data_IF_862824437170
#
_entry.id   IF_862824437170
#
_cell.length_a   1.000
_cell.length_b   1.000
_cell.length_c   1.000
_cell.angle_alpha   90.00
_cell.angle_beta   90.00
_cell.angle_gamma   90.00
#
_symmetry.space_group_name_H-M   'P 1'
#
loop_
_entity.id
_entity.type
_entity.pdbx_description
1 polymer ?
#
# COMPACT_ATOMS: atom_id res chain seq x y z
N UNK A 1 5.96 -75.32 -5.61
CA UNK A 1 5.91 -74.47 -5.86
C UNK A 1 5.25 -73.29 -7.44
N UNK A 2 3.72 -73.17 -7.38
CA UNK A 2 3.19 -72.28 -7.86
C UNK A 2 1.68 -72.42 -7.53
N UNK A 3 1.19 -70.54 -7.41
CA UNK A 3 -0.01 -70.30 -6.29
C UNK A 3 -0.99 -70.79 -6.87
N UNK A 4 -1.69 -71.47 -6.84
CA UNK A 4 -3.22 -71.42 -6.71
C UNK A 4 -4.35 -70.00 -6.37
N UNK A 5 -4.72 -69.48 -7.18
CA UNK A 5 -5.86 -68.53 -6.65
C UNK A 5 -7.04 -68.72 -7.83
N UNK A 6 -8.08 -69.06 -7.41
CA UNK A 6 -8.98 -68.98 -8.19
C UNK A 6 -10.45 -68.47 -8.23
N UNK A 7 -10.31 -68.16 -9.59
CA UNK A 7 -12.40 -67.65 -9.59
C UNK A 7 -12.65 -66.49 -8.83
N UNK A 8 -13.39 -65.27 -9.33
CA UNK A 8 -14.66 -64.77 -9.07
C UNK A 8 -15.48 -64.63 -8.22
N UNK A 9 -16.58 -64.16 -7.87
CA UNK A 9 -16.47 -62.48 -8.01
C UNK A 9 -16.91 -61.65 -7.44
N UNK A 10 -17.01 -60.03 -6.91
CA UNK A 10 -18.24 -59.56 -6.12
C UNK A 10 -18.52 -58.05 -7.18
N UNK A 11 -19.14 -58.37 -8.17
CA UNK A 11 -20.59 -56.99 -8.23
C UNK A 11 -20.68 -56.62 -7.40
N UNK A 12 -21.31 -55.70 -6.40
CA UNK A 12 -21.58 -54.77 -5.78
C UNK A 12 -21.09 -53.60 -5.04
N UNK A 13 -20.40 -52.58 -6.13
CA UNK A 13 -20.51 -51.10 -5.29
C UNK A 13 -21.07 -50.22 -5.96
N UNK A 14 -22.23 -50.29 -6.22
CA UNK A 14 -22.66 -49.10 -7.07
C UNK A 14 -22.81 -48.10 -6.00
N UNK A 15 -22.91 -46.84 -6.53
CA UNK A 15 -23.52 -45.89 -6.92
C UNK A 15 -23.36 -45.63 -5.73
N UNK A 16 -22.43 -43.90 -4.66
CA UNK A 16 -23.30 -43.01 -4.04
C UNK A 16 -22.45 -41.55 -4.70
N UNK A 17 -22.43 -41.58 -6.14
CA UNK A 17 -21.83 -40.04 -6.40
C UNK A 17 -22.55 -39.23 -5.88
N UNK A 18 -22.44 -38.66 -4.69
CA UNK A 18 -23.07 -37.48 -3.77
C UNK A 18 -22.24 -36.28 -4.15
N UNK A 19 -23.01 -36.01 -5.34
CA UNK A 19 -22.95 -34.54 -5.96
C UNK A 19 -22.97 -33.55 -5.19
N UNK A 20 -22.08 -32.84 -4.20
CA UNK A 20 -22.57 -32.27 -3.04
C UNK A 20 -21.98 -30.88 -3.93
N UNK A 21 -22.81 -30.06 -4.50
CA UNK A 21 -22.54 -28.80 -5.15
C UNK A 21 -23.04 -28.35 -4.36
N UNK A 22 -21.93 -27.99 -3.08
CA UNK A 22 -21.78 -26.98 -2.76
C UNK A 22 -21.61 -25.70 -3.15
N UNK A 23 -22.21 -24.45 -3.46
CA UNK A 23 -21.65 -22.92 -4.46
C UNK A 23 -20.69 -22.92 -3.21
N UNK A 24 -19.70 -23.10 -3.17
CA UNK A 24 -18.47 -22.42 -2.94
C UNK A 24 -18.71 -20.54 -3.09
N UNK A 25 -18.71 -20.17 -2.11
CA UNK A 25 -18.84 -19.12 -1.56
C UNK A 25 -17.45 -18.17 -2.61
N UNK A 26 -17.77 -17.50 -3.39
CA UNK A 26 -16.39 -17.20 -4.37
C UNK A 26 -15.93 -15.77 -3.16
N UNK A 27 -15.15 -16.26 -2.15
CA UNK A 27 -14.30 -15.73 -1.45
C UNK A 27 -12.86 -15.46 -2.17
N UNK A 28 -12.96 -13.91 -2.44
CA UNK A 28 -11.38 -13.47 -3.03
C UNK A 28 -10.80 -13.74 -2.46
N UNK A 29 -9.47 -14.62 -2.54
CA UNK A 29 -8.17 -14.85 -2.21
C UNK A 29 -7.52 -13.62 -1.84
N UNK A 30 -7.40 -13.01 -1.90
CA UNK A 30 -6.82 -11.25 -1.84
C UNK A 30 -6.58 -11.40 -0.81
N UNK A 31 -5.09 -11.08 -0.92
CA UNK A 31 -4.41 -10.75 0.93
C UNK A 31 -5.09 -9.65 1.57
N UNK A 32 -5.29 -9.73 2.63
CA UNK A 32 -6.02 -8.62 3.53
C UNK A 32 -5.09 -8.49 4.63
N UNK A 33 -4.78 -7.19 4.63
CA UNK A 33 -3.63 -6.70 5.42
C UNK A 33 -4.24 -6.36 6.75
N UNK A 34 -3.44 -6.92 7.60
CA UNK A 34 -3.92 -6.70 9.30
C UNK A 34 -3.71 -5.21 9.43
N UNK A 35 -3.19 -4.19 8.79
CA UNK A 35 -3.20 -2.62 9.10
C UNK A 35 -5.01 -2.75 9.19
N UNK A 36 -5.73 -2.86 8.52
CA UNK A 36 -7.38 -2.57 8.19
C UNK A 36 -7.58 -3.04 9.21
N UNK A 37 -7.02 -3.65 10.77
CA UNK A 37 -7.46 -4.37 12.05
C UNK A 37 -7.75 -2.80 12.84
N UNK A 38 -6.77 -1.89 12.18
CA UNK A 38 -6.54 -0.64 13.33
C UNK A 38 -6.94 0.71 12.33
N UNK A 39 -6.12 0.74 11.19
CA UNK A 39 -6.91 1.67 10.08
C UNK A 39 -7.74 1.46 9.17
N UNK A 40 -8.63 2.83 8.84
CA UNK A 40 -9.79 2.15 8.33
C UNK A 40 -9.66 3.62 7.12
N UNK A 41 -10.18 3.28 5.78
CA UNK A 41 -10.19 4.51 4.77
C UNK A 41 -11.86 4.93 4.75
N UNK A 42 -12.17 4.54 6.22
CA UNK A 42 -14.30 4.59 5.50
C UNK A 42 -14.48 6.65 6.15
N UNK A 43 -13.28 7.51 5.78
CA UNK A 43 -13.63 8.35 6.19
C UNK A 43 -13.22 9.60 4.51
N UNK A 44 -13.54 10.46 4.74
CA UNK A 44 -14.26 11.22 3.85
C UNK A 44 -12.17 12.04 3.04
N UNK A 45 -12.07 11.71 1.81
CA UNK A 45 -10.84 12.08 0.81
C UNK A 45 -9.30 11.03 1.86
N UNK A 46 -9.72 9.89 2.39
CA UNK A 46 -8.81 8.99 3.01
C UNK A 46 -7.55 8.46 2.29
N UNK A 47 -6.94 8.53 2.37
CA UNK A 47 -5.40 7.83 2.25
C UNK A 47 -5.03 6.50 2.53
N UNK A 48 -4.40 5.50 1.89
CA UNK A 48 -3.87 4.15 1.45
C UNK A 48 -3.37 4.07 2.93
N UNK A 49 -4.37 2.99 3.47
CA UNK A 49 -3.07 2.29 4.57
C UNK A 49 -1.79 2.41 4.70
N UNK A 50 -1.00 2.35 3.67
CA UNK A 50 0.64 2.44 3.61
C UNK A 50 0.98 4.16 4.05
N UNK A 51 0.41 4.63 3.07
CA UNK A 51 0.37 5.78 3.01
C UNK A 51 -0.04 6.74 4.60
N UNK A 52 -1.14 6.06 5.24
CA UNK A 52 -1.42 6.43 6.81
C UNK A 52 -0.33 5.96 7.53
N UNK A 53 0.22 4.71 7.53
CA UNK A 53 1.50 4.64 8.54
C UNK A 53 2.61 5.36 7.74
N UNK A 54 2.49 5.58 6.49
CA UNK A 54 3.79 6.43 6.39
C UNK A 54 4.10 7.48 6.92
N UNK A 55 3.18 8.84 6.74
CA UNK A 55 2.92 9.85 7.14
C UNK A 55 2.59 10.05 8.55
N UNK A 56 1.68 8.80 9.18
CA UNK A 56 1.40 8.62 10.64
C UNK A 56 2.51 8.69 11.21
N UNK A 57 3.57 8.02 11.07
CA UNK A 57 5.19 7.58 11.76
C UNK A 57 5.40 8.66 12.00
N UNK A 58 5.56 9.55 10.88
CA UNK A 58 6.27 11.18 10.91
C UNK A 58 5.49 11.79 11.85
N UNK A 59 4.27 12.36 11.52
CA UNK A 59 3.45 12.78 12.62
C UNK A 59 3.65 12.34 14.08
N UNK A 60 3.64 11.39 14.59
CA UNK A 60 4.24 10.71 15.75
C UNK A 60 4.73 11.41 16.81
N UNK A 61 5.91 11.86 15.64
CA UNK A 61 7.06 12.55 16.25
C UNK A 61 6.34 14.14 17.48
N UNK A 62 5.41 14.81 17.26
CA UNK A 62 5.13 15.56 17.59
C UNK A 62 3.16 15.30 18.63
N UNK A 63 3.50 14.09 19.20
CA UNK A 63 3.00 13.26 20.22
C UNK A 63 3.54 12.73 21.83
N UNK A 64 2.72 11.95 22.32
CA UNK A 64 3.21 11.44 23.24
C UNK A 64 3.68 10.15 23.20
N UNK A 65 3.48 9.56 21.60
CA UNK A 65 3.99 7.93 21.00
C UNK A 65 4.67 8.37 20.64
N UNK A 66 5.59 8.84 20.05
CA UNK A 66 6.47 9.37 19.53
C UNK A 66 7.56 7.66 18.92
N UNK A 67 7.58 7.51 18.40
CA UNK A 67 8.75 6.14 17.26
C UNK A 67 10.13 6.18 18.77
N UNK A 68 10.45 5.05 19.16
CA UNK A 68 11.23 4.54 19.92
C UNK A 68 12.58 4.87 18.74
N UNK A 69 13.62 4.30 19.11
CA UNK A 69 15.43 4.03 18.73
C UNK A 69 15.38 2.81 18.61
N UNK A 70 14.59 1.95 19.06
CA UNK A 70 14.64 0.41 19.10
C UNK A 70 13.32 0.13 17.70
N UNK A 71 12.23 0.95 18.06
CA UNK A 71 11.25 0.41 16.64
C UNK A 71 11.92 1.55 15.15
N UNK A 72 12.37 2.29 15.31
CA UNK A 72 13.46 3.20 13.76
C UNK A 72 14.09 1.97 13.52
N UNK A 73 14.93 1.38 14.12
CA UNK A 73 16.42 0.48 13.69
C UNK A 73 15.38 -0.60 13.05
N UNK A 74 14.17 -1.18 13.54
CA UNK A 74 13.38 -2.26 12.79
C UNK A 74 12.65 -1.46 11.45
N UNK A 75 11.63 -0.64 11.63
CA UNK A 75 11.38 -0.05 10.71
C UNK A 75 12.13 0.44 9.39
N UNK A 76 13.34 0.94 9.61
CA UNK A 76 14.26 1.24 8.40
C UNK A 76 14.36 0.55 7.08
N UNK A 77 14.79 -0.65 7.26
CA UNK A 77 14.83 -1.41 6.58
C UNK A 77 13.55 -2.16 5.71
N UNK A 78 12.07 -2.17 6.50
CA UNK A 78 10.78 -2.26 5.81
C UNK A 78 10.48 -1.27 5.28
N UNK A 79 10.57 0.01 5.06
CA UNK A 79 10.53 0.77 4.33
C UNK A 79 11.64 1.25 3.06
N UNK A 80 12.74 0.41 3.53
CA UNK A 80 13.83 0.36 2.24
C UNK A 80 12.71 -0.65 1.30
N UNK A 81 12.23 -1.86 1.61
CA UNK A 81 12.08 -2.40 1.09
C UNK A 81 10.44 -2.12 0.44
N UNK A 82 9.76 -1.51 0.89
CA UNK A 82 8.61 -0.48 0.03
C UNK A 82 9.24 0.30 -0.98
N UNK A 83 10.04 1.35 -0.63
CA UNK A 83 10.59 1.91 -1.96
C UNK A 83 11.24 1.03 -2.98
N UNK A 84 12.08 -0.14 -2.64
CA UNK A 84 12.48 -1.29 -3.66
C UNK A 84 11.56 -1.65 -4.66
N UNK A 85 10.31 -2.24 -3.74
CA UNK A 85 9.37 -2.72 -4.54
C UNK A 85 8.23 -1.36 -5.52
N UNK A 86 7.89 -1.12 -4.43
CA UNK A 86 7.11 0.64 -5.51
C UNK A 86 8.07 0.73 -6.50
N UNK A 87 9.19 0.35 -7.38
CA UNK A 87 9.81 0.78 -8.52
C UNK A 87 9.32 -0.17 -9.52
N UNK A 88 9.08 -1.34 -8.97
CA UNK A 88 8.61 -2.45 -10.42
C UNK A 88 7.56 -2.77 -10.50
N UNK A 89 7.18 -2.57 -11.95
CA UNK A 89 5.59 -2.94 -12.04
C UNK A 89 5.38 -4.29 -12.40
N UNK A 90 6.31 -5.31 -11.57
CA UNK A 90 6.02 -7.24 -12.04
C UNK A 90 6.24 -7.06 -10.57
N UNK A 91 6.24 -6.95 -9.37
CA UNK A 91 6.08 -6.97 -7.81
C UNK A 91 4.77 -7.21 -7.59
N UNK A 92 4.79 -8.84 -6.89
CA UNK A 92 3.24 -9.43 -6.38
C UNK A 92 3.23 -8.19 -5.11
N UNK A 93 1.67 -7.92 -5.22
CA UNK A 93 0.94 -7.34 -4.11
C UNK A 93 1.03 -7.49 -2.76
N UNK A 94 0.77 -9.00 -3.10
CA UNK A 94 1.25 -10.02 -1.54
C UNK A 94 2.63 -9.70 -1.19
N UNK A 95 3.60 -9.27 -1.51
CA UNK A 95 5.13 -8.87 -0.76
C UNK A 95 5.37 -7.07 -0.09
N UNK A 96 4.17 -6.42 -0.38
CA UNK A 96 3.69 -5.10 -0.46
C UNK A 96 3.16 -5.23 0.97
N UNK A 97 2.33 -6.08 0.34
CA UNK A 97 1.08 -6.25 1.84
C UNK A 97 1.81 -6.57 3.17
N UNK A 98 2.78 -7.66 3.16
CA UNK A 98 3.71 -8.78 3.71
C UNK A 98 4.43 -7.43 4.56
N UNK A 99 5.28 -6.24 3.42
CA UNK A 99 5.84 -5.85 4.64
C UNK A 99 5.40 -4.78 5.11
N UNK A 100 3.91 -4.26 4.41
CA UNK A 100 3.06 -3.11 5.53
C UNK A 100 2.95 -3.98 6.79
N UNK A 101 2.20 -5.71 6.53
CA UNK A 101 2.11 -6.05 7.68
C UNK A 101 2.85 -5.83 8.99
N UNK A 102 4.38 -6.34 8.78
CA UNK A 102 5.57 -6.17 9.39
C UNK A 102 5.57 -4.66 10.06
N UNK A 103 5.76 -3.52 8.88
CA UNK A 103 5.44 -2.23 9.08
C UNK A 103 4.21 -1.99 10.50
N UNK A 104 3.15 -2.98 10.73
CA UNK A 104 1.80 -2.82 11.34
C UNK A 104 2.35 -3.37 12.61
N UNK A 105 3.21 -4.28 13.08
CA UNK A 105 3.82 -5.36 14.19
C UNK A 105 4.58 -4.81 14.74
N UNK A 106 5.31 -3.34 13.87
CA UNK A 106 6.54 -3.23 14.79
C UNK A 106 6.05 -1.70 15.48
N UNK A 107 4.55 -0.97 15.37
CA UNK A 107 4.05 -0.19 16.25
C UNK A 107 3.48 -0.65 16.85
N UNK A 108 3.49 0.12 17.94
CA UNK A 108 2.49 -0.21 19.15
C UNK A 108 1.23 -0.24 18.68
N UNK A 109 0.18 -1.20 19.55
CA UNK A 109 -1.54 -0.34 19.16
C UNK A 109 -1.59 1.15 19.52
N UNK A 110 -1.05 1.44 20.76
CA UNK A 110 -1.12 3.10 21.18
C UNK A 110 -0.57 4.12 20.16
N UNK A 111 0.44 3.47 19.48
CA UNK A 111 0.71 4.94 17.93
C UNK A 111 -0.46 4.19 16.97
N UNK A 112 -0.73 3.02 17.13
CA UNK A 112 -1.84 2.87 15.81
C UNK A 112 -2.76 3.37 16.14
N UNK A 113 -3.53 3.85 16.98
CA UNK A 113 -4.43 4.07 17.64
C UNK A 113 -4.03 5.74 17.14
N UNK A 114 -3.56 6.19 17.49
CA UNK A 114 -2.99 7.52 17.48
C UNK A 114 -2.88 7.97 15.93
N UNK A 115 -2.60 7.16 15.19
CA UNK A 115 -2.27 7.17 13.33
C UNK A 115 -3.87 7.22 13.34
N UNK A 116 -4.86 6.43 13.56
CA UNK A 116 -5.59 6.33 12.99
C UNK A 116 -6.94 7.72 13.47
N UNK A 117 -6.64 8.08 14.76
CA UNK A 117 -7.30 9.54 14.80
C UNK A 117 -6.95 10.71 13.81
N UNK A 118 -5.89 10.64 13.08
CA UNK A 118 -5.25 11.38 12.63
C UNK A 118 -6.07 11.85 11.39
N UNK A 119 -6.97 10.59 11.14
CA UNK A 119 -7.82 10.80 9.99
C UNK A 119 -7.39 11.29 8.58
N UNK A 120 -6.15 11.31 8.27
CA UNK A 120 -5.09 11.21 7.64
C UNK A 120 -5.67 11.40 5.98
N UNK A 121 -5.49 12.67 5.05
CA UNK A 121 -6.45 12.94 3.74
C UNK A 121 -5.32 13.24 2.77
N UNK A 122 -5.92 12.85 1.52
CA UNK A 122 -5.17 13.08 0.34
C UNK A 122 -4.71 14.92 0.45
N UNK A 123 -5.34 15.73 0.77
CA UNK A 123 -5.37 17.04 0.89
C UNK A 123 -4.02 17.53 2.10
N UNK A 124 -3.77 16.60 3.04
CA UNK A 124 -2.75 16.52 3.60
C UNK A 124 -1.29 16.34 2.98
N UNK A 125 -1.23 15.00 2.29
CA UNK A 125 -0.50 14.56 1.80
C UNK A 125 0.10 15.55 0.65
N UNK A 126 -1.24 16.00 -0.10
CA UNK A 126 -0.70 17.20 -1.12
C UNK A 126 0.19 18.45 -0.52
N UNK A 127 -0.44 18.64 0.71
CA UNK A 127 0.39 20.01 1.57
C UNK A 127 1.53 19.22 2.14
N UNK A 128 2.22 18.45 2.21
CA UNK A 128 3.16 17.53 2.36
C UNK A 128 4.31 17.85 1.08
N UNK A 129 3.42 17.09 0.39
CA UNK A 129 4.44 17.06 -0.94
C UNK A 129 4.90 18.44 -2.00
N UNK A 130 3.90 19.00 -1.42
CA UNK A 130 4.19 20.84 -2.03
C UNK A 130 5.50 21.03 -1.18
N UNK A 131 5.45 20.92 0.28
CA UNK A 131 6.58 21.72 0.98
C UNK A 131 7.78 21.23 0.62
N UNK A 132 7.71 19.92 -0.19
CA UNK A 132 9.06 19.25 -1.45
C UNK A 132 9.03 19.80 -2.51
N UNK A 133 8.52 20.65 -2.85
CA UNK A 133 8.36 21.13 -4.18
C UNK A 133 7.76 20.57 -5.37
N UNK A 134 7.11 19.22 -5.17
CA UNK A 134 6.27 18.12 -5.90
C UNK A 134 4.34 18.37 -5.89
N UNK A 135 4.37 18.58 -6.81
CA UNK A 135 2.70 18.83 -6.87
C UNK A 135 2.74 17.56 -8.04
N UNK A 136 1.97 16.42 -7.02
CA UNK A 136 1.30 15.67 -7.39
C UNK A 136 -0.20 15.66 -8.29
N UNK A 137 -0.53 15.23 -9.28
CA UNK A 137 -1.98 15.49 -10.06
C UNK A 137 -3.46 14.85 -9.15
N UNK A 138 -3.78 15.45 -8.64
CA UNK A 138 -5.08 15.02 -8.17
C UNK A 138 -6.43 14.66 -8.82
N UNK A 139 -6.28 13.32 -9.05
CA UNK A 139 -7.72 12.79 -9.71
C UNK A 139 -8.75 14.01 -9.57
N UNK A 140 -9.70 14.09 -10.01
CA UNK A 140 -10.41 15.15 -9.68
C UNK A 140 -11.79 14.25 -9.94
N UNK A 141 -12.57 14.04 -8.68
CA UNK A 141 -13.96 13.47 -8.53
C UNK A 141 -15.05 14.08 -9.86
N UNK A 142 -15.42 12.93 -10.49
CA UNK A 142 -16.59 13.02 -11.26
C UNK A 142 -16.17 13.25 -13.08
N UNK A 143 -14.58 13.25 -13.49
CA UNK A 143 -14.09 12.86 -14.37
C UNK A 143 -13.41 11.09 -14.55
N UNK A 144 -15.08 10.53 -14.98
CA UNK A 144 -14.53 9.65 -15.54
C UNK A 144 -13.44 9.02 -16.78
N UNK A 145 -12.22 8.69 -16.23
CA UNK A 145 -11.19 8.72 -17.12
C UNK A 145 -11.51 7.60 -18.01
N UNK A 146 -12.17 7.72 -19.02
CA UNK A 146 -12.84 6.64 -20.61
C UNK A 146 -11.11 6.62 -20.70
N UNK A 147 -10.84 5.56 -20.78
CA UNK A 147 -9.63 4.61 -21.46
C UNK A 147 -9.30 5.79 -22.76
N UNK A 148 -8.36 6.33 -23.21
CA UNK A 148 -8.55 6.84 -24.58
C UNK A 148 -9.23 8.29 -24.45
N UNK A 149 -9.81 9.08 -23.44
CA UNK A 149 -10.40 10.39 -23.89
C UNK A 149 -9.49 11.29 -22.94
N UNK A 150 -8.31 10.94 -22.75
CA UNK A 150 -7.36 12.09 -22.27
C UNK A 150 -6.43 13.13 -22.74
N UNK A 151 -6.49 12.90 -23.68
CA UNK A 151 -5.60 13.02 -24.98
C UNK A 151 -5.70 15.09 -25.56
N UNK A 152 -6.83 15.56 -25.03
CA UNK A 152 -7.07 16.72 -25.81
C UNK A 152 -6.62 17.95 -24.79
N UNK A 153 -5.37 17.45 -24.14
CA UNK A 153 -3.91 18.75 -24.14
C UNK A 153 -3.14 18.69 -25.17
N UNK A 154 -3.38 19.30 -25.83
CA UNK A 154 -1.84 19.12 -27.09
C UNK A 154 -0.70 19.12 -25.80
N UNK A 155 0.30 18.58 -27.06
CA UNK A 155 1.74 18.45 -26.05
C UNK A 155 2.50 19.93 -25.82
N UNK A 156 2.07 20.70 -26.36
CA UNK A 156 2.25 22.11 -26.31
C UNK A 156 1.34 22.59 -24.54
N UNK A 157 0.61 22.40 -24.91
CA UNK A 157 -0.20 22.61 -23.28
C UNK A 157 0.33 22.22 -22.25
N UNK A 158 0.90 20.89 -22.54
CA UNK A 158 1.48 19.94 -21.59
C UNK A 158 2.77 21.01 -20.78
N UNK A 159 3.45 20.39 -21.80
CA UNK A 159 5.01 21.47 -22.07
C UNK A 159 4.74 22.95 -21.41
N UNK A 160 3.64 23.89 -21.51
CA UNK A 160 3.46 24.97 -21.17
C UNK A 160 3.16 25.52 -19.60
N UNK A 161 2.50 23.96 -19.26
CA UNK A 161 1.78 24.04 -17.98
C UNK A 161 2.90 23.00 -16.75
N UNK A 162 4.32 22.46 -17.60
CA UNK A 162 5.56 22.09 -17.74
C UNK A 162 6.27 22.76 -16.83
N UNK A 163 6.70 23.98 -18.32
CA UNK A 163 7.04 25.21 -18.57
C UNK A 163 6.42 26.17 -16.81
N UNK A 164 5.35 26.10 -16.55
CA UNK A 164 5.02 26.99 -15.71
C UNK A 164 5.41 26.89 -14.20
N UNK A 165 5.08 25.43 -13.99
CA UNK A 165 5.52 24.32 -12.71
C UNK A 165 7.10 24.60 -12.31
N UNK A 166 7.84 24.66 -13.49
CA UNK A 166 9.21 24.88 -13.57
C UNK A 166 9.82 26.13 -13.22
N UNK A 167 9.37 27.24 -13.76
CA UNK A 167 9.82 28.60 -13.94
C UNK A 167 8.75 28.95 -12.23
N UNK A 168 8.13 28.09 -11.49
CA UNK A 168 7.51 28.84 -10.15
C UNK A 168 8.30 27.84 -9.51
N UNK A 169 9.41 26.61 -9.43
CA UNK A 169 10.34 26.36 -8.85
C UNK A 169 9.62 24.59 -8.76
N UNK A 170 8.07 24.21 -9.00
CA UNK A 170 7.80 22.97 -8.51
C UNK A 170 7.87 21.93 -9.80
N UNK A 171 7.88 21.25 -9.43
CA UNK A 171 8.38 19.67 -10.39
C UNK A 171 6.73 18.95 -10.38
N UNK A 172 6.21 18.65 -11.65
CA UNK A 172 5.50 18.12 -11.51
C UNK A 172 5.72 16.41 -11.23
N UNK A 173 5.09 15.74 -10.67
CA UNK A 173 5.73 14.68 -9.73
C UNK A 173 5.51 13.63 -10.17
N UNK A 174 6.20 13.35 -12.24
CA UNK A 174 5.40 12.12 -12.71
C UNK A 174 6.85 10.90 -12.62
N UNK A 175 7.88 11.58 -12.03
CA UNK A 175 9.02 10.99 -11.65
C UNK A 175 8.98 9.87 -10.47
N UNK A 176 9.49 8.84 -10.32
CA UNK A 176 9.70 7.47 -9.10
C UNK A 176 9.93 8.26 -7.89
N UNK A 177 11.09 9.14 -7.67
CA UNK A 177 11.38 10.09 -6.64
C UNK A 177 9.96 11.09 -6.07
N UNK A 178 9.44 11.34 -7.35
CA UNK A 178 7.74 11.77 -6.39
C UNK A 178 6.86 10.64 -5.53
N UNK A 179 7.34 9.55 -6.14
CA UNK A 179 6.44 8.05 -5.92
C UNK A 179 6.84 7.72 -4.63
N UNK A 180 8.12 7.62 -4.59
CA UNK A 180 8.42 7.73 -3.13
C UNK A 180 8.99 8.03 -2.58
N UNK A 181 9.10 9.25 -2.63
CA UNK A 181 9.35 10.71 -1.30
C UNK A 181 9.01 10.60 -0.25
N UNK A 182 7.50 10.40 0.09
CA UNK A 182 6.88 10.37 1.66
C UNK A 182 7.80 8.81 2.04
N UNK A 183 8.02 7.95 2.04
CA UNK A 183 8.93 6.92 2.18
C UNK A 183 9.97 6.85 2.90
N UNK A 184 11.18 7.65 1.93
CA UNK A 184 12.06 8.55 1.81
C UNK A 184 12.22 9.45 2.96
N UNK A 185 11.01 10.05 3.18
CA UNK A 185 11.06 10.84 4.27
C UNK A 185 10.89 10.32 5.30
N UNK A 186 9.59 8.68 5.74
CA UNK A 186 9.93 7.99 6.87
C UNK A 186 11.07 7.68 7.00
N UNK A 187 12.00 7.32 6.23
CA UNK A 187 13.69 6.65 6.53
C UNK A 187 14.45 7.87 6.92
N UNK A 188 14.59 9.26 6.28
CA UNK A 188 14.89 9.90 6.60
C UNK A 188 15.03 10.67 8.60
N UNK A 189 13.59 10.74 8.85
CA UNK A 189 12.41 10.60 10.25
C UNK A 189 13.76 9.44 11.22
N UNK A 190 13.10 8.31 10.77
CA UNK A 190 13.39 7.14 11.39
C UNK A 190 15.58 7.52 11.77
N UNK A 191 16.40 7.57 11.12
CA UNK A 191 17.20 7.84 11.08
C UNK A 191 18.27 8.78 11.81
N UNK A 192 17.00 9.85 11.98
CA UNK A 192 17.79 10.97 13.19
C UNK A 192 17.17 10.41 14.62
N UNK A 193 15.72 9.50 14.69
CA UNK A 193 15.45 8.87 16.09
C UNK A 193 17.19 8.15 16.47
N UNK A 194 17.40 7.33 15.85
CA UNK A 194 18.46 6.29 15.83
C UNK A 194 19.48 7.28 15.93
N UNK A 195 20.47 8.34 15.98
CA UNK A 195 21.40 9.07 16.65
C UNK A 195 21.06 9.88 17.34
N UNK A 196 20.16 9.95 18.26
CA UNK A 196 20.12 10.56 19.33
C UNK A 196 20.09 9.55 20.38
#
# INVERSE_FOLDING_TARGET
MKKTRFLLPLLAFVLLLSACSSAAPSTSTEPTSIAGVYLDTEYIDAVSLRNQLAYGTIKLAETSDAVTAEQATNLIPLWQGIIALSGDTTTANEELIAIQDQITTTLTPEQLKTIAEMQITNAELNSFYAEFGVVLPTPIPGVTKVPGSGSSKTEAEKAAARATAEAAGQTTGTGQSAKTLLFEKVIEYLSEIGKS
#
